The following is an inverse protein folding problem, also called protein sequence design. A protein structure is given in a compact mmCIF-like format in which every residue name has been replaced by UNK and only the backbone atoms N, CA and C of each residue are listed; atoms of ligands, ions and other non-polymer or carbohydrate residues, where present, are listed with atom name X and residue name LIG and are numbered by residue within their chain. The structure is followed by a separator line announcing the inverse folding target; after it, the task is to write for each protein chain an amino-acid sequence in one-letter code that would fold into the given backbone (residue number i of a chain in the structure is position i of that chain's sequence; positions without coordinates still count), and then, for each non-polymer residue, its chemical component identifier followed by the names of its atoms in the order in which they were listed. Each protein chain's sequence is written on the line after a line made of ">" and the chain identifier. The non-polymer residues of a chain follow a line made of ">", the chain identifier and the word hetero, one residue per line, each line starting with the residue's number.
data_IF_777198719441
#
_entry.id   IF_777198719441
#
_cell.length_a   1.000
_cell.length_b   1.000
_cell.length_c   1.000
_cell.angle_alpha   90.00
_cell.angle_beta   90.00
_cell.angle_gamma   90.00
#
_symmetry.space_group_name_H-M   'P 1'
#
loop_
_entity.id
_entity.type
_entity.pdbx_description
1 polymer ?
#
# COMPACT_ATOMS: atom_id res chain seq x y z
N UNK A 1 -3.71 14.79 20.04
CA UNK A 1 -4.18 13.39 19.71
C UNK A 1 -4.66 12.81 18.35
N UNK A 2 -3.69 12.28 17.59
CA UNK A 2 -4.54 11.71 15.92
C UNK A 2 -4.98 10.74 15.88
N UNK A 3 -6.45 11.25 15.53
CA UNK A 3 -7.12 10.05 15.32
C UNK A 3 -7.53 9.29 14.18
N UNK A 4 -6.18 7.98 14.45
CA UNK A 4 -6.11 6.96 13.91
C UNK A 4 -6.92 6.23 13.65
N UNK A 5 -8.32 5.93 13.14
CA UNK A 5 -9.08 5.09 12.47
C UNK A 5 -8.27 4.41 11.46
N UNK A 6 -7.67 3.71 11.17
CA UNK A 6 -6.91 3.37 10.33
C UNK A 6 -7.83 1.98 9.48
N UNK A 7 -8.46 2.56 8.18
CA UNK A 7 -9.28 1.46 7.64
C UNK A 7 -8.27 0.49 7.11
N UNK A 8 -9.07 -0.64 7.18
CA UNK A 8 -8.41 -1.97 6.48
C UNK A 8 -7.41 -1.24 5.16
N UNK A 9 -6.24 -1.69 5.26
CA UNK A 9 -5.37 -1.46 3.82
C UNK A 9 -5.81 -2.30 3.26
N UNK A 10 -6.04 -1.30 1.54
CA UNK A 10 -6.67 -1.96 0.15
C UNK A 10 -5.48 -2.53 0.00
N UNK A 11 -5.30 -3.35 -1.10
CA UNK A 11 -4.21 -3.80 -1.85
C UNK A 11 -3.54 -2.31 -2.76
N UNK A 12 -2.32 -1.91 -3.06
CA UNK A 12 -2.33 -1.29 -3.78
C UNK A 12 -2.80 -1.18 -5.19
N UNK A 13 -2.95 -2.27 -5.92
CA UNK A 13 -3.45 -2.59 -7.41
C UNK A 13 -4.77 -1.90 -7.31
N UNK A 14 -5.75 -2.20 -6.23
CA UNK A 14 -7.15 -1.08 -6.17
C UNK A 14 -6.58 0.24 -6.81
N UNK A 15 -5.77 0.91 -6.09
CA UNK A 15 -5.55 2.50 -6.32
C UNK A 15 -4.92 2.37 -7.75
N UNK A 16 -4.19 1.92 -8.70
CA UNK A 16 -2.68 1.68 -9.02
C UNK A 16 -3.65 1.55 -10.56
N UNK A 17 -4.95 0.35 -10.73
CA UNK A 17 -6.19 -0.06 -11.63
C UNK A 17 -6.55 1.68 -12.23
N UNK A 18 -6.86 2.64 -11.25
CA UNK A 18 -7.72 4.01 -10.93
C UNK A 18 -6.70 4.59 -11.74
N UNK A 19 -5.53 4.64 -12.01
CA UNK A 19 -4.47 5.38 -12.33
C UNK A 19 -4.44 4.65 -13.67
N UNK A 20 -4.03 5.82 -15.12
CA UNK A 20 -3.61 5.16 -16.11
C UNK A 20 -2.24 5.36 -16.45
N UNK A 21 -1.50 6.36 -15.81
CA UNK A 21 0.22 6.37 -15.79
C UNK A 21 0.78 5.19 -15.38
N UNK A 22 -0.40 3.92 -14.36
CA UNK A 22 0.00 2.76 -14.40
C UNK A 22 -0.15 1.39 -14.37
N UNK A 23 -0.70 1.69 -15.93
CA UNK A 23 -0.87 0.43 -16.62
C UNK A 23 0.36 -0.11 -16.94
N UNK A 24 1.00 0.72 -17.32
CA UNK A 24 2.71 0.05 -17.82
C UNK A 24 3.26 -0.88 -16.86
N UNK A 25 2.68 -0.62 -15.79
CA UNK A 25 3.42 -1.83 -14.92
C UNK A 25 2.73 -2.77 -14.86
N UNK A 26 3.62 -4.24 -14.96
CA UNK A 26 3.60 -5.52 -15.15
C UNK A 26 3.09 -5.93 -13.74
N UNK A 27 2.85 -6.84 -13.66
CA UNK A 27 2.15 -7.39 -12.36
C UNK A 27 2.95 -7.89 -10.72
N UNK A 28 4.10 -8.59 -11.25
CA UNK A 28 5.38 -8.85 -10.98
C UNK A 28 5.73 -7.20 -10.20
N UNK A 29 5.88 -6.41 -10.86
CA UNK A 29 5.87 -4.78 -10.48
C UNK A 29 5.03 -4.51 -9.10
N UNK A 30 3.90 -4.58 -9.58
CA UNK A 30 2.58 -4.15 -8.50
C UNK A 30 2.97 -4.67 -7.19
N UNK A 31 3.45 -6.62 -7.11
CA UNK A 31 3.60 -7.10 -6.33
C UNK A 31 4.93 -6.70 -5.50
N UNK A 32 5.85 -6.47 -6.24
CA UNK A 32 6.85 -6.15 -5.45
C UNK A 32 6.46 -4.42 -4.69
N UNK A 33 5.82 -3.58 -5.37
CA UNK A 33 5.20 -2.52 -4.84
C UNK A 33 4.56 -2.86 -3.63
N UNK A 34 3.28 -3.95 -3.45
CA UNK A 34 2.62 -4.19 -2.60
C UNK A 34 3.60 -4.51 -1.48
N UNK A 35 4.62 -5.69 -1.72
CA UNK A 35 5.73 -5.92 -0.70
C UNK A 35 6.17 -4.87 0.04
N UNK A 36 6.48 -4.02 -0.61
CA UNK A 36 7.19 -2.54 -0.30
C UNK A 36 6.41 -1.80 1.10
N UNK A 37 5.26 -1.87 0.67
CA UNK A 37 3.89 -0.77 1.18
C UNK A 37 3.65 -1.75 2.53
N UNK A 38 3.91 -3.15 2.79
CA UNK A 38 3.46 -3.89 3.65
C UNK A 38 4.17 -3.55 4.79
N UNK A 39 5.52 -3.86 4.37
CA UNK A 39 6.78 -3.68 5.08
C UNK A 39 6.86 -2.63 5.70
N UNK A 40 6.52 -1.51 5.45
CA UNK A 40 7.02 -0.51 5.96
C UNK A 40 5.65 0.21 6.71
N UNK A 41 4.21 -0.38 6.32
CA UNK A 41 2.85 -0.31 7.23
C UNK A 41 3.33 -1.10 8.32
N UNK A 42 3.69 -2.24 8.52
CA UNK A 42 4.24 -2.92 9.58
C UNK A 42 5.18 -2.58 10.44
N UNK A 43 6.16 -1.52 9.98
CA UNK A 43 7.08 -0.86 10.49
C UNK A 43 6.74 0.45 11.10
N UNK A 44 5.77 0.95 10.63
CA UNK A 44 5.40 2.49 11.18
C UNK A 44 4.19 1.75 12.42
N UNK A 45 3.04 0.83 11.99
CA UNK A 45 2.65 -0.01 13.39
C UNK A 45 3.22 -0.23 14.48
N UNK A 46 4.17 -0.87 14.51
CA UNK A 46 5.45 -0.76 15.70
C UNK A 46 6.03 0.54 16.17
N UNK A 47 6.11 1.23 15.54
CA UNK A 47 6.22 2.35 16.23
C UNK A 47 5.30 3.47 16.94
N UNK A 48 3.47 3.43 16.45
CA UNK A 48 2.78 3.50 16.81
C UNK A 48 2.22 2.59 18.45
N UNK A 49 2.37 1.14 18.27
CA UNK A 49 1.77 0.71 19.20
C UNK A 49 3.64 0.85 20.52
#
# INVERSE_FOLDING_TARGET
>A
KLNLDLPQLRPVQDYLKLQGRFRHLSEETVKEIQHRVDKEYTKLMEKIG
#
